data_IF_274265235766
#
_entry.id   IF_274265235766
#
_cell.length_a   1.000
_cell.length_b   1.000
_cell.length_c   1.000
_cell.angle_alpha   90.00
_cell.angle_beta   90.00
_cell.angle_gamma   90.00
#
_symmetry.space_group_name_H-M   'P 1'
#
loop_
_entity.id
_entity.type
_entity.pdbx_description
1 polymer ?
#
# COMPACT_ATOMS: atom_id res chain seq x y z
N UNK A 1 18.86 24.77 24.71
CA UNK A 1 18.45 23.04 25.29
C UNK A 1 17.06 22.60 24.42
N UNK A 2 17.10 21.16 23.88
CA UNK A 2 15.99 20.62 23.56
C UNK A 2 15.97 19.64 24.28
N UNK A 3 14.63 19.20 24.69
CA UNK A 3 14.03 18.06 25.35
C UNK A 3 12.58 17.21 24.55
N UNK A 4 13.55 16.23 24.16
CA UNK A 4 12.62 15.45 23.25
C UNK A 4 11.72 14.79 24.26
N UNK A 5 10.83 14.45 24.14
CA UNK A 5 8.86 13.10 24.50
C UNK A 5 8.79 12.40 23.11
N UNK A 6 8.08 11.45 23.87
CA UNK A 6 7.94 10.57 22.34
C UNK A 6 6.40 9.88 23.31
N UNK A 7 5.36 9.35 22.52
CA UNK A 7 4.10 9.22 23.02
C UNK A 7 3.57 7.98 22.24
N UNK A 8 2.85 7.00 22.37
CA UNK A 8 1.95 6.09 22.11
C UNK A 8 0.35 6.64 21.91
N UNK A 9 -0.18 7.54 21.53
CA UNK A 9 -1.47 8.33 21.62
C UNK A 9 -2.65 7.17 21.42
N UNK A 10 -2.78 6.41 20.41
CA UNK A 10 -3.32 5.35 19.52
C UNK A 10 -2.76 3.49 19.00
N UNK A 11 -3.58 3.18 19.46
CA UNK A 11 -3.28 2.05 19.40
C UNK A 11 -4.67 1.50 18.72
N UNK A 12 -4.39 0.10 18.22
CA UNK A 12 -5.26 -0.38 17.21
C UNK A 12 -4.94 -1.91 17.32
N UNK A 13 -5.75 -2.92 17.29
CA UNK A 13 -7.06 -2.88 18.20
C UNK A 13 -6.88 -2.66 19.80
N UNK A 14 -7.97 -1.07 19.94
CA UNK A 14 -7.58 -0.57 21.42
C UNK A 14 -7.20 -1.63 22.55
N UNK A 15 -7.60 -2.75 22.72
CA UNK A 15 -7.02 -4.53 23.43
C UNK A 15 -5.59 -4.32 23.68
N UNK A 16 -5.16 -4.47 22.22
CA UNK A 16 -3.40 -4.51 21.97
C UNK A 16 -2.96 -4.13 22.65
N UNK A 17 -1.65 -4.73 23.44
CA UNK A 17 -0.14 -3.71 24.19
C UNK A 17 0.90 -3.81 23.37
N UNK A 18 0.99 -2.49 23.15
CA UNK A 18 2.15 -2.18 22.48
C UNK A 18 2.98 -1.66 23.61
N UNK A 19 4.00 -2.50 23.78
CA UNK A 19 5.06 -2.18 24.86
C UNK A 19 5.96 -1.33 24.28
N UNK A 20 6.67 -0.05 24.84
CA UNK A 20 8.07 0.76 24.50
C UNK A 20 9.28 0.89 25.64
N UNK A 21 9.82 0.31 25.25
CA UNK A 21 11.38 0.43 25.68
C UNK A 21 12.66 0.87 24.90
N UNK A 22 13.54 1.55 26.09
CA UNK A 22 14.65 2.73 25.20
C UNK A 22 14.61 3.45 25.88
N UNK A 23 15.46 4.31 26.56
CA UNK A 23 15.33 5.66 26.82
C UNK A 23 15.24 7.02 26.21
N UNK A 24 14.36 7.92 26.25
CA UNK A 24 14.18 9.21 25.79
C UNK A 24 15.22 9.92 26.57
N UNK A 25 16.33 10.59 25.71
CA UNK A 25 17.13 11.55 26.50
C UNK A 25 16.61 12.81 27.76
N UNK A 26 16.96 13.12 28.60
CA UNK A 26 16.95 14.72 28.93
C UNK A 26 16.95 15.55 28.12
N UNK A 27 16.76 16.68 28.91
CA UNK A 27 17.16 17.92 27.97
C UNK A 27 18.41 18.02 27.91
N UNK A 28 19.08 17.93 26.18
CA UNK A 28 20.18 18.47 25.60
C UNK A 28 20.95 19.96 25.53
N UNK A 29 21.73 20.19 25.74
CA UNK A 29 22.78 21.05 24.87
C UNK A 29 22.28 21.02 23.19
N UNK A 30 22.56 22.05 22.36
CA UNK A 30 22.85 22.20 20.99
C UNK A 30 24.45 21.61 20.81
N UNK A 31 24.89 22.27 21.59
CA UNK A 31 26.56 21.77 21.17
C UNK A 31 26.89 20.03 21.55
N UNK A 32 25.74 19.69 22.39
CA UNK A 32 25.29 17.76 23.10
C UNK A 32 25.03 17.33 21.94
N UNK A 33 24.11 17.71 21.60
CA UNK A 33 23.14 16.82 20.38
C UNK A 33 24.15 16.80 19.30
N UNK A 34 24.56 17.95 18.74
CA UNK A 34 25.78 18.07 17.69
C UNK A 34 26.96 17.04 18.01
N UNK A 35 27.30 16.97 19.20
CA UNK A 35 28.94 15.74 19.22
C UNK A 35 27.98 14.61 19.62
N UNK A 36 26.72 14.89 19.34
CA UNK A 36 26.36 13.05 19.93
C UNK A 36 26.81 11.62 18.14
N UNK A 37 27.59 10.76 18.81
CA UNK A 37 27.38 9.54 18.08
C UNK A 37 27.18 8.38 18.70
N UNK A 38 26.37 7.83 18.06
CA UNK A 38 25.58 8.05 16.86
C UNK A 38 24.67 9.38 16.91
N UNK A 39 23.89 10.17 16.05
CA UNK A 39 23.20 11.32 16.74
C UNK A 39 21.78 10.61 16.46
N UNK A 40 20.99 10.46 17.50
CA UNK A 40 19.44 10.79 17.83
C UNK A 40 19.46 9.68 18.98
N UNK A 41 18.23 8.61 19.26
CA UNK A 41 18.22 8.21 20.27
C UNK A 41 17.49 7.16 19.55
N UNK A 42 17.23 5.89 20.13
CA UNK A 42 16.67 4.63 19.66
C UNK A 42 15.54 4.29 20.59
N UNK A 43 14.29 4.25 20.00
CA UNK A 43 12.75 3.64 20.68
C UNK A 43 12.70 2.10 19.98
N UNK A 44 12.48 1.01 20.82
CA UNK A 44 11.92 0.07 20.29
C UNK A 44 10.13 -0.45 20.91
N UNK A 45 9.83 -0.30 19.57
CA UNK A 45 8.27 -0.62 20.15
C UNK A 45 7.82 -2.24 19.93
N UNK A 46 6.64 -3.14 20.88
CA UNK A 46 7.15 -4.63 20.74
C UNK A 46 5.40 -4.82 20.83
N UNK A 47 5.00 -5.71 20.17
CA UNK A 47 3.61 -6.02 20.22
C UNK A 47 3.67 -7.48 20.04
N UNK A 48 2.84 -8.60 20.90
CA UNK A 48 2.94 -10.10 21.12
C UNK A 48 1.85 -10.31 20.36
N UNK A 49 1.67 -11.48 19.19
CA UNK A 49 0.91 -11.74 18.38
C UNK A 49 -0.28 -12.41 19.31
N UNK A 50 -1.37 -12.50 18.29
CA UNK A 50 -2.99 -13.18 19.15
C UNK A 50 -3.63 -11.83 19.65
N UNK A 51 -3.31 -10.64 19.82
CA UNK A 51 -3.78 -9.67 20.07
C UNK A 51 -4.33 -8.44 19.31
N UNK A 52 -4.07 -8.57 17.79
CA UNK A 52 -4.85 -8.22 16.28
C UNK A 52 -5.51 -8.79 15.48
N UNK A 53 -6.44 -6.93 15.00
CA UNK A 53 -7.69 -7.72 14.30
C UNK A 53 -7.75 -9.29 13.49
N UNK A 54 -8.45 -9.78 13.44
CA UNK A 54 -8.77 -10.99 12.42
C UNK A 54 -9.30 -10.43 11.29
N UNK A 55 -8.68 -11.41 10.22
CA UNK A 55 -8.03 -12.88 10.02
C UNK A 55 -6.32 -12.46 10.17
N UNK A 56 -5.63 -11.34 9.73
CA UNK A 56 -4.46 -11.21 9.78
C UNK A 56 -3.81 -11.08 11.02
N UNK A 57 -4.21 -11.03 12.43
CA UNK A 57 -3.43 -10.80 14.08
C UNK A 57 -3.15 -9.04 13.52
N UNK A 58 -3.70 -8.40 12.64
CA UNK A 58 -3.28 -6.92 12.62
C UNK A 58 -3.35 -6.30 13.82
N UNK A 59 -1.81 -5.32 14.28
CA UNK A 59 -2.21 -4.20 15.31
C UNK A 59 -1.25 -3.36 14.75
N UNK A 60 -1.84 -1.93 14.85
CA UNK A 60 -1.28 -0.96 14.20
C UNK A 60 -1.35 -0.18 15.60
N UNK A 61 0.08 0.60 15.53
CA UNK A 61 0.40 2.16 16.69
C UNK A 61 0.44 3.39 15.79
N UNK A 62 -0.20 4.81 16.54
CA UNK A 62 0.58 5.59 16.05
C UNK A 62 1.88 6.34 17.66
N UNK A 63 3.12 6.30 16.99
CA UNK A 63 3.80 6.54 17.54
C UNK A 63 4.55 8.00 17.20
N UNK A 64 4.27 9.47 17.80
CA UNK A 64 4.64 10.61 18.13
C UNK A 64 5.72 10.66 18.50
N UNK A 65 6.92 11.50 18.20
CA UNK A 65 8.39 12.42 18.24
C UNK A 65 7.24 13.78 18.79
N UNK A 66 8.07 14.60 19.80
CA UNK A 66 7.83 16.01 20.13
C UNK A 66 9.27 16.26 20.62
N UNK A 67 9.41 17.61 20.23
CA UNK A 67 10.58 18.51 21.39
C UNK A 67 9.88 19.44 21.70
N UNK A 68 10.71 20.07 22.95
CA UNK A 68 10.42 21.46 23.12
C UNK A 68 11.92 22.05 23.11
N UNK A 69 11.81 23.34 23.05
CA UNK A 69 13.27 24.13 23.02
C UNK A 69 13.10 25.32 23.85
N UNK A 70 14.15 25.31 25.12
CA UNK A 70 14.71 26.90 25.95
C UNK A 70 15.96 27.41 24.93
N UNK A 71 15.34 28.64 23.89
CA UNK A 71 15.90 29.77 24.26
C UNK A 71 17.20 30.34 24.94
N UNK A 72 18.99 30.32 24.49
CA UNK A 72 19.26 30.80 25.71
C UNK A 72 19.09 31.81 26.15
N UNK A 73 19.66 32.45 27.48
CA UNK A 73 19.29 33.50 28.40
C UNK A 73 19.45 34.80 27.16
N UNK A 74 19.04 36.20 27.26
CA UNK A 74 18.75 37.20 26.41
C UNK A 74 18.66 36.83 25.19
N UNK A 75 17.79 35.65 25.01
CA UNK A 75 17.41 35.33 23.29
C UNK A 75 15.75 35.71 23.46
N UNK A 76 15.08 36.72 22.63
CA UNK A 76 13.91 36.63 22.61
C UNK A 76 13.11 35.58 21.95
N UNK A 77 12.24 34.72 22.68
CA UNK A 77 11.73 33.37 22.01
C UNK A 77 10.81 34.43 20.65
N UNK A 78 10.82 33.51 19.91
CA UNK A 78 9.91 33.65 18.45
C UNK A 78 9.22 32.34 17.51
N UNK A 79 8.07 32.51 17.62
CA UNK A 79 7.22 31.38 16.53
C UNK A 79 7.10 30.16 18.12
N UNK A 80 7.14 28.86 17.56
CA UNK A 80 6.48 27.61 18.72
C UNK A 80 7.37 27.11 19.12
N UNK A 81 8.10 27.20 20.22
CA UNK A 81 9.06 26.58 20.96
C UNK A 81 8.72 25.16 21.31
N UNK A 82 7.75 24.69 20.74
CA UNK A 82 7.54 23.47 21.05
C UNK A 82 6.61 22.09 19.77
N UNK A 83 6.74 21.43 19.27
CA UNK A 83 5.79 20.38 18.31
C UNK A 83 5.88 19.47 18.09
N UNK A 84 5.59 18.85 17.64
CA UNK A 84 5.20 17.19 17.21
C UNK A 84 6.35 17.04 15.88
N UNK A 85 7.30 17.03 15.88
CA UNK A 85 8.02 16.17 14.98
C UNK A 85 7.60 15.67 13.53
N UNK A 86 6.90 13.98 13.96
CA UNK A 86 7.06 13.55 13.17
C UNK A 86 5.84 12.06 14.22
N UNK A 87 4.82 11.68 13.22
CA UNK A 87 4.81 10.53 13.72
C UNK A 87 4.64 9.17 12.39
N UNK A 88 5.21 7.80 13.52
CA UNK A 88 5.76 6.74 12.67
C UNK A 88 4.22 6.03 12.87
N UNK A 89 3.63 5.25 11.84
CA UNK A 89 2.85 4.05 11.92
C UNK A 89 2.98 3.14 11.92
N UNK A 90 3.55 2.58 13.34
CA UNK A 90 4.01 0.66 13.27
C UNK A 90 2.97 -0.28 12.97
N UNK A 91 3.09 -0.88 12.24
CA UNK A 91 2.33 -2.25 12.13
C UNK A 91 3.04 -3.69 12.71
N UNK A 92 2.51 -4.29 13.02
CA UNK A 92 2.20 -5.62 13.75
C UNK A 92 1.59 -6.77 12.84
N UNK A 93 2.01 -7.85 11.81
CA UNK A 93 0.75 -8.49 11.50
C UNK A 93 1.19 -10.49 11.49
N UNK A 94 0.59 -11.25 11.44
CA UNK A 94 0.79 -12.63 11.65
C UNK A 94 -0.12 -13.31 10.36
N UNK A 95 -0.18 -12.45 9.21
CA UNK A 95 -1.01 -13.07 8.09
C UNK A 95 -0.38 -14.04 7.40
N UNK A 96 -1.44 -15.40 7.43
CA UNK A 96 -1.26 -16.32 6.45
C UNK A 96 -0.79 -16.86 5.37
N UNK A 97 -0.60 -15.71 4.67
CA UNK A 97 -0.65 -15.70 3.32
C UNK A 97 0.69 -15.00 3.16
N UNK A 98 0.82 -14.20 3.73
CA UNK A 98 2.91 -13.43 3.90
C UNK A 98 3.88 -14.23 4.32
N UNK A 99 5.12 -14.16 3.85
CA UNK A 99 6.66 -13.99 3.99
C UNK A 99 6.45 -14.63 6.03
N UNK A 100 6.81 -16.01 5.75
CA UNK A 100 7.02 -16.57 7.37
C UNK A 100 5.57 -16.22 8.01
N UNK A 101 4.81 -17.22 7.88
CA UNK A 101 3.42 -16.92 8.77
C UNK A 101 3.68 -17.15 9.97
N UNK A 102 4.47 -17.93 10.35
CA UNK A 102 4.29 -18.50 11.85
C UNK A 102 5.36 -17.60 12.51
N UNK A 103 5.80 -16.57 12.15
CA UNK A 103 6.45 -15.77 12.90
C UNK A 103 6.08 -14.24 13.00
N UNK A 104 5.08 -14.31 11.56
CA UNK A 104 4.44 -12.80 11.57
C UNK A 104 5.54 -11.71 11.03
N UNK A 105 5.38 -10.51 11.36
CA UNK A 105 6.40 -9.16 10.73
C UNK A 105 6.05 -8.00 11.62
N UNK A 106 7.34 -6.77 11.37
CA UNK A 106 6.74 -5.31 11.36
C UNK A 106 6.90 -4.65 10.17
N UNK A 107 6.38 -3.63 10.21
CA UNK A 107 6.44 -2.97 8.91
C UNK A 107 6.19 -1.56 9.81
N UNK A 108 6.29 -0.36 8.73
CA UNK A 108 5.61 1.19 8.79
C UNK A 108 4.59 0.80 7.62
N UNK A 109 3.20 1.27 7.94
CA UNK A 109 2.10 1.50 7.39
C UNK A 109 2.56 3.25 6.59
N UNK A 110 2.46 2.40 5.43
CA UNK A 110 2.26 3.75 4.08
C UNK A 110 2.25 2.98 2.41
N UNK A 111 1.51 3.86 2.21
CA UNK A 111 1.32 3.43 0.78
C UNK A 111 2.62 3.32 -0.22
N UNK A 112 2.91 1.72 -0.94
CA UNK A 112 4.25 1.42 -1.37
C UNK A 112 3.92 1.60 -3.01
N UNK A 113 4.16 1.99 -3.34
CA UNK A 113 4.16 2.26 -5.32
C UNK A 113 4.77 0.51 -5.63
N UNK A 114 3.99 0.07 -6.23
CA UNK A 114 4.29 -1.33 -7.25
C UNK A 114 4.94 -0.52 -8.58
N UNK A 115 6.17 -0.84 -9.00
CA UNK A 115 6.81 -0.24 -10.15
C UNK A 115 6.70 -1.39 -11.45
N UNK A 116 6.29 -0.63 -12.28
CA UNK A 116 6.42 -1.20 -13.34
C UNK A 116 6.91 -0.58 -14.66
N UNK A 117 7.64 -1.00 -15.36
CA UNK A 117 8.57 -1.01 -16.78
C UNK A 117 7.93 -0.43 -17.97
N UNK A 118 7.66 0.38 -18.97
CA UNK A 118 7.72 0.41 -20.47
C UNK A 118 9.03 0.20 -20.75
N UNK A 119 9.87 0.53 -20.03
CA UNK A 119 11.27 0.39 -21.12
C UNK A 119 11.63 -0.71 -21.92
N UNK A 120 12.50 -0.94 -23.08
CA UNK A 120 12.64 -2.18 -23.72
C UNK A 120 12.99 -2.90 -22.80
N UNK A 121 13.00 -4.43 -22.91
CA UNK A 121 13.72 -5.63 -22.35
C UNK A 121 12.68 -5.87 -21.16
N UNK A 122 11.86 -5.31 -20.53
CA UNK A 122 11.07 -5.35 -19.31
C UNK A 122 10.05 -6.15 -19.40
N UNK A 123 10.09 -7.83 -18.50
CA UNK A 123 9.68 -8.26 -18.44
C UNK A 123 7.74 -8.40 -19.05
N UNK A 124 7.48 -7.44 -18.35
CA UNK A 124 6.32 -6.86 -17.92
C UNK A 124 5.63 -5.76 -18.85
N UNK A 125 6.55 -5.23 -19.62
CA UNK A 125 6.31 -4.10 -20.75
C UNK A 125 5.05 -3.81 -21.23
N UNK A 126 3.93 -4.72 -21.21
CA UNK A 126 2.84 -4.87 -22.39
C UNK A 126 1.91 -4.66 -20.78
N UNK A 127 1.87 -4.85 -19.91
CA UNK A 127 1.34 -4.68 -19.09
C UNK A 127 1.09 -3.30 -18.56
N UNK A 128 2.40 -3.05 -18.06
CA UNK A 128 2.70 -1.67 -17.90
C UNK A 128 2.91 -0.21 -19.18
N UNK A 129 2.49 -0.94 -20.23
CA UNK A 129 1.78 0.04 -21.27
C UNK A 129 0.19 0.00 -21.01
N UNK A 130 -0.55 -0.98 -20.98
CA UNK A 130 -1.67 -1.08 -20.60
C UNK A 130 -2.13 -0.17 -19.20
N UNK A 131 -1.69 -0.55 -18.28
CA UNK A 131 -1.79 0.40 -17.21
C UNK A 131 -1.89 1.89 -17.32
N UNK A 132 -0.43 2.05 -18.10
CA UNK A 132 -0.33 3.44 -18.45
C UNK A 132 -1.17 4.31 -19.22
N UNK A 133 -1.86 3.25 -20.45
CA UNK A 133 -3.33 3.92 -21.30
C UNK A 133 -4.41 3.94 -20.37
N UNK A 134 -4.68 3.36 -19.41
CA UNK A 134 -5.92 3.42 -18.42
C UNK A 134 -5.31 4.64 -17.57
N UNK A 135 -4.34 4.81 -17.37
CA UNK A 135 -3.96 6.07 -16.56
C UNK A 135 -4.42 7.51 -17.12
N UNK A 136 -3.86 7.39 -18.59
CA UNK A 136 -3.12 8.80 -19.06
C UNK A 136 -4.63 8.96 -20.25
N UNK A 137 -5.58 7.73 -21.00
CA UNK A 137 -5.87 7.76 -21.55
C UNK A 137 -7.02 6.80 -21.34
N UNK A 138 -7.50 7.11 -20.14
CA UNK A 138 -8.99 5.91 -19.83
C UNK A 138 -9.86 5.57 -20.81
N UNK A 139 -10.17 6.83 -21.60
CA UNK A 139 -11.57 6.85 -22.61
C UNK A 139 -11.35 5.93 -23.67
N UNK A 140 -9.89 5.50 -24.15
CA UNK A 140 -9.48 4.90 -25.08
C UNK A 140 -9.28 3.28 -24.86
N UNK A 141 -9.50 3.16 -23.53
CA UNK A 141 -9.46 1.76 -23.20
C UNK A 141 -10.96 0.63 -23.36
N UNK A 142 -11.03 -0.50 -23.15
CA UNK A 142 -12.21 -1.34 -23.40
C UNK A 142 -12.35 -1.53 -21.74
N UNK A 143 -13.93 -1.65 -21.25
CA UNK A 143 -14.72 -1.33 -22.25
C UNK A 143 -15.14 0.19 -22.31
N UNK A 144 -15.40 0.56 -22.99
CA UNK A 144 -15.85 1.86 -23.43
C UNK A 144 -16.71 2.87 -22.41
N UNK A 145 -16.06 3.72 -21.28
CA UNK A 145 -17.09 4.63 -20.52
C UNK A 145 -16.43 5.71 -20.23
N UNK A 146 -17.39 7.11 -20.82
CA UNK A 146 -16.91 8.40 -20.98
C UNK A 146 -16.34 8.46 -19.54
N UNK A 147 -16.72 8.70 -18.57
CA UNK A 147 -16.16 9.09 -17.43
C UNK A 147 -15.31 7.76 -16.64
N UNK A 148 -14.94 7.41 -17.49
CA UNK A 148 -13.80 6.43 -16.80
C UNK A 148 -12.72 7.41 -16.00
N UNK A 149 -12.72 6.46 -14.90
CA UNK A 149 -11.55 7.11 -14.07
C UNK A 149 -10.86 6.00 -13.20
N UNK A 150 -10.00 5.24 -13.65
CA UNK A 150 -9.45 3.65 -12.97
C UNK A 150 -8.38 4.19 -11.85
N UNK A 151 -8.50 3.54 -10.63
CA UNK A 151 -8.31 3.47 -9.85
C UNK A 151 -6.88 3.13 -9.66
N UNK A 152 -5.90 3.71 -8.50
CA UNK A 152 -4.50 3.13 -8.48
C UNK A 152 -3.55 3.69 -9.09
N UNK A 153 -3.48 5.12 -9.47
CA UNK A 153 -2.55 5.70 -9.94
C UNK A 153 -2.23 6.93 -9.03
N UNK A 154 -2.64 6.82 -8.11
CA UNK A 154 -2.18 8.20 -6.72
C UNK A 154 -2.76 7.42 -5.19
N UNK A 155 -1.95 8.13 -4.41
CA UNK A 155 -1.87 8.28 -3.01
C UNK A 155 -3.77 8.05 -2.72
N UNK A 156 -4.38 9.05 -3.37
CA UNK A 156 -5.99 9.47 -2.76
C UNK A 156 -6.88 8.06 -3.34
N UNK A 157 -6.58 7.08 -4.54
CA UNK A 157 -7.28 6.30 -4.92
C UNK A 157 -6.48 5.23 -5.09
N UNK A 158 -5.79 4.20 -4.06
CA UNK A 158 -5.03 3.29 -3.82
C UNK A 158 -5.94 1.81 -4.16
N UNK A 159 -5.47 0.79 -4.63
CA UNK A 159 -5.93 -0.69 -4.46
C UNK A 159 -5.66 -1.11 -3.24
N UNK A 160 -6.92 -2.00 -2.70
CA UNK A 160 -6.72 -2.76 -1.67
C UNK A 160 -6.55 -4.24 -1.91
N UNK A 161 -5.52 -5.20 -1.69
CA UNK A 161 -5.25 -6.35 -1.68
C UNK A 161 -6.44 -7.14 -1.76
N UNK A 162 -6.89 -7.89 -2.27
CA UNK A 162 -8.28 -8.82 -2.27
C UNK A 162 -7.42 -10.22 -1.76
N UNK A 163 -7.53 -10.76 -0.79
CA UNK A 163 -7.19 -12.03 -0.62
C UNK A 163 -7.69 -13.56 -0.29
N UNK A 164 -8.60 -13.42 0.56
CA UNK A 164 -9.53 -14.14 1.32
C UNK A 164 -10.89 -14.53 1.04
N UNK A 165 -11.37 -13.70 -0.32
CA UNK A 165 -12.50 -14.14 -1.24
C UNK A 165 -11.85 -14.15 -2.54
N UNK A 166 -11.47 -15.20 -2.89
CA UNK A 166 -11.67 -16.39 -3.82
C UNK A 166 -13.10 -16.10 -4.78
N UNK A 167 -14.14 -15.89 -4.13
CA UNK A 167 -15.67 -16.20 -4.94
C UNK A 167 -15.57 -14.42 -5.93
N UNK A 168 -15.12 -13.52 -5.11
CA UNK A 168 -15.06 -12.51 -5.70
C UNK A 168 -13.53 -11.84 -6.87
N UNK A 169 -12.75 -12.73 -5.92
CA UNK A 169 -11.42 -12.95 -7.26
C UNK A 169 -11.56 -13.62 -8.17
N UNK A 170 -12.63 -14.16 -8.61
CA UNK A 170 -12.92 -15.49 -9.55
C UNK A 170 -13.80 -14.49 -10.29
N UNK A 171 -14.57 -13.66 -9.43
CA UNK A 171 -15.74 -13.18 -10.48
C UNK A 171 -15.04 -11.43 -11.02
N UNK A 172 -14.08 -11.10 -10.31
CA UNK A 172 -13.16 -10.01 -10.51
C UNK A 172 -12.54 -10.80 -12.63
N UNK A 173 -11.66 -12.00 -12.21
CA UNK A 173 -11.68 -12.86 -13.41
C UNK A 173 -12.40 -12.57 -14.35
N UNK A 174 -13.37 -13.23 -14.20
CA UNK A 174 -14.81 -13.82 -15.04
C UNK A 174 -15.10 -12.59 -16.09
N UNK A 175 -15.18 -11.62 -15.20
CA UNK A 175 -16.01 -10.36 -15.89
C UNK A 175 -15.06 -9.67 -16.55
N UNK A 176 -13.59 -9.78 -16.58
CA UNK A 176 -12.80 -9.60 -17.34
C UNK A 176 -12.51 -9.83 -18.78
N UNK A 177 -12.05 -11.20 -18.44
CA UNK A 177 -12.36 -12.77 -19.78
C UNK A 177 -14.29 -12.03 -20.58
N UNK A 178 -14.69 -12.08 -19.77
CA UNK A 178 -16.44 -11.75 -20.64
C UNK A 178 -15.92 -10.60 -21.52
N UNK A 179 -15.60 -9.46 -20.82
CA UNK A 179 -15.61 -7.87 -21.80
C UNK A 179 -14.30 -8.59 -22.60
N UNK A 180 -13.18 -9.01 -22.67
CA UNK A 180 -12.64 -9.33 -23.62
C UNK A 180 -12.90 -10.08 -24.73
N UNK A 181 -13.78 -11.06 -24.37
CA UNK A 181 -14.47 -11.69 -25.79
C UNK A 181 -15.59 -10.82 -26.29
N UNK A 182 -16.34 -10.22 -25.70
CA UNK A 182 -17.57 -9.02 -26.07
C UNK A 182 -16.99 -7.85 -26.91
N UNK A 183 -15.28 -7.77 -26.73
CA UNK A 183 -14.94 -6.55 -27.77
C UNK A 183 -13.86 -6.78 -28.52
N UNK A 184 -13.18 -8.27 -28.02
CA UNK A 184 -12.17 -8.77 -29.07
C UNK A 184 -12.25 -9.62 -30.17
N UNK A 185 -13.40 -10.18 -29.42
CA UNK A 185 -14.45 -11.84 -30.14
C UNK A 185 -13.64 -13.05 -29.32
N UNK A 186 -14.06 -13.85 -29.40
CA UNK A 186 -14.01 -15.35 -28.82
C UNK A 186 -13.02 -16.01 -28.92
N UNK A 187 -12.33 -15.36 -29.84
CA UNK A 187 -10.60 -16.05 -30.86
C UNK A 187 -9.80 -14.74 -30.04
N UNK A 188 -9.82 -14.26 -29.06
CA UNK A 188 -8.82 -13.00 -28.57
C UNK A 188 -7.76 -13.87 -27.92
N UNK A 189 -8.32 -14.75 -27.62
CA UNK A 189 -6.63 -15.74 -26.94
C UNK A 189 -5.99 -16.40 -28.21
N UNK A 190 -6.45 -16.73 -28.98
CA UNK A 190 -5.68 -16.67 -30.50
C UNK A 190 -3.86 -16.13 -30.43
N UNK A 191 -2.93 -17.27 -30.91
CA UNK A 191 -1.58 -17.14 -30.35
C UNK A 191 -1.23 -16.51 -29.21
N UNK A 192 -1.58 -17.43 -28.35
CA UNK A 192 -1.21 -17.31 -26.88
C UNK A 192 -1.49 -16.03 -25.89
N UNK A 193 -2.20 -15.75 -26.13
CA UNK A 193 -2.97 -14.28 -25.39
C UNK A 193 -3.64 -14.49 -24.01
N UNK A 194 -3.74 -13.58 -23.14
CA UNK A 194 -4.64 -13.75 -22.16
C UNK A 194 -5.56 -12.31 -21.89
N UNK A 195 -5.97 -12.76 -21.15
CA UNK A 195 -6.98 -11.26 -21.04
C UNK A 195 -6.14 -10.05 -19.91
N UNK A 196 -5.68 -9.21 -19.92
CA UNK A 196 -5.08 -8.86 -19.28
C UNK A 196 -5.91 -7.66 -18.40
N UNK A 197 -6.06 -7.44 -17.41
CA UNK A 197 -7.19 -6.46 -16.61
C UNK A 197 -6.83 -5.54 -15.46
N UNK A 198 -7.07 -4.49 -15.68
CA UNK A 198 -6.71 -3.40 -14.74
C UNK A 198 -8.15 -2.45 -13.97
N UNK A 199 -8.39 -2.67 -12.82
CA UNK A 199 -7.41 -2.92 -11.82
C UNK A 199 -7.22 -4.26 -11.59
N UNK A 200 -6.95 -4.76 -10.90
CA UNK A 200 -6.40 -6.41 -10.43
C UNK A 200 -7.26 -6.99 -10.10
N UNK A 201 -7.17 -8.56 -10.67
CA UNK A 201 -8.30 -9.70 -10.19
C UNK A 201 -8.18 -9.58 -8.49
N UNK A 202 -7.12 -9.20 -8.17
CA UNK A 202 -6.40 -9.69 -6.64
C UNK A 202 -6.64 -8.08 -5.91
N UNK A 203 -7.69 -7.54 -6.21
CA UNK A 203 -7.92 -5.88 -5.91
C UNK A 203 -9.21 -5.85 -5.61
N UNK A 204 -9.97 -5.27 -4.37
CA UNK A 204 -11.27 -4.80 -3.94
C UNK A 204 -11.79 -4.29 -5.50
N UNK A 205 -10.77 -3.27 -6.38
CA UNK A 205 -11.64 -1.99 -7.45
C UNK A 205 -11.54 -3.05 -8.51
N UNK A 206 -11.47 -4.31 -9.00
CA UNK A 206 -11.20 -5.77 -9.72
C UNK A 206 -12.46 -5.09 -10.51
N UNK A 207 -12.65 -5.76 -11.87
CA UNK A 207 -13.13 -5.12 -12.98
C UNK A 207 -14.93 -5.85 -12.27
N UNK A 208 -15.19 -6.85 -11.23
CA UNK A 208 -16.27 -6.80 -10.72
C UNK A 208 -17.04 -6.28 -9.61
N UNK A 209 -16.18 -5.20 -9.47
CA UNK A 209 -16.35 -3.79 -7.86
C UNK A 209 -17.99 -3.85 -8.00
N UNK A 210 -18.43 -3.44 -9.40
CA UNK A 210 -20.02 -2.90 -8.95
C UNK A 210 -21.06 -4.15 -8.58
N UNK A 211 -20.59 -5.51 -8.93
CA UNK A 211 -21.58 -6.50 -8.23
C UNK A 211 -21.32 -6.09 -6.42
N UNK A 212 -20.44 -5.82 -6.12
CA UNK A 212 -20.13 -6.19 -4.44
C UNK A 212 -20.32 -4.41 -4.14
N UNK A 213 -20.06 -4.00 -4.70
CA UNK A 213 -20.49 -1.96 -4.34
C UNK A 213 -20.90 -1.24 -5.45
N UNK A 214 -22.13 -1.61 -4.92
CA UNK A 214 -23.56 -0.67 -5.79
C UNK A 214 -23.23 0.57 -6.41
N UNK A 215 -22.35 1.36 -5.44
CA UNK A 215 -21.84 2.66 -5.86
C UNK A 215 -20.62 3.21 -6.54
N UNK A 216 -20.05 2.18 -7.10
CA UNK A 216 -18.98 1.95 -7.94
C UNK A 216 -19.09 2.35 -8.91
N UNK A 217 -18.40 2.89 -9.75
CA UNK A 217 -18.94 3.48 -11.40
C UNK A 217 -18.81 2.00 -12.53
N UNK A 218 -19.80 1.99 -13.14
CA UNK A 218 -20.23 0.59 -14.04
C UNK A 218 -18.54 1.04 -15.02
N UNK A 219 -18.60 0.00 -15.91
CA UNK A 219 -17.23 -0.27 -16.24
C UNK A 219 -15.76 0.42 -16.11
N UNK A 220 -15.57 0.69 -14.65
CA UNK A 220 -14.04 1.88 -14.70
C UNK A 220 -13.43 0.38 -14.79
N UNK A 221 -12.92 -0.57 -15.78
CA UNK A 221 -12.02 -1.11 -15.41
C UNK A 221 -10.99 -1.12 -16.60
N UNK A 222 -9.82 -1.53 -17.25
CA UNK A 222 -9.40 -1.66 -18.57
C UNK A 222 -9.21 -3.22 -18.59
N UNK A 223 -9.35 -3.98 -19.54
CA UNK A 223 -8.94 -5.09 -20.19
C UNK A 223 -8.51 -4.79 -21.98
N UNK A 224 -7.29 -5.55 -21.85
CA UNK A 224 -6.46 -5.96 -23.13
C UNK A 224 -5.87 -7.34 -23.27
N UNK A 225 -6.46 -7.59 -24.66
CA UNK A 225 -5.19 -9.35 -24.94
C UNK A 225 -4.08 -8.94 -24.87
N UNK A 226 -3.45 -9.50 -24.07
CA UNK A 226 -1.94 -9.55 -24.19
C UNK A 226 -1.50 -10.61 -24.41
N UNK A 227 0.20 -10.69 -24.22
CA UNK A 227 0.82 -12.21 -24.40
C UNK A 227 0.84 -13.04 -23.37
N UNK A 228 0.76 -14.01 -22.82
CA UNK A 228 0.64 -14.68 -21.35
C UNK A 228 1.66 -14.35 -21.11
N UNK A 229 2.71 -14.77 -21.62
CA UNK A 229 4.30 -14.60 -20.64
C UNK A 229 4.42 -13.06 -20.02
N UNK A 230 3.86 -11.72 -20.63
CA UNK A 230 4.30 -10.64 -19.92
C UNK A 230 2.94 -10.50 -19.01
N UNK A 231 1.93 -10.71 -19.20
CA UNK A 231 0.60 -10.80 -18.30
C UNK A 231 1.56 -11.53 -17.17
N UNK A 232 2.06 -12.87 -17.16
CA UNK A 232 1.92 -13.53 -16.65
C UNK A 232 3.59 -13.10 -15.20
N UNK A 233 4.33 -12.26 -16.16
CA UNK A 233 5.66 -11.84 -15.40
C UNK A 233 4.74 -10.60 -14.61
N UNK A 234 4.25 -9.64 -14.98
CA UNK A 234 3.49 -8.52 -14.12
C UNK A 234 2.74 -9.78 -12.95
N UNK A 235 1.57 -10.31 -13.27
CA UNK A 235 0.97 -10.76 -12.59
C UNK A 235 2.33 -12.02 -11.02
N UNK A 236 3.54 -12.47 -11.53
CA UNK A 236 3.95 -12.89 -10.56
C UNK A 236 4.99 -11.45 -9.50
N UNK A 237 5.38 -10.57 -10.39
CA UNK A 237 5.84 -9.00 -9.61
C UNK A 237 4.50 -8.56 -9.09
N UNK A 238 3.31 -8.72 -8.83
CA UNK A 238 2.47 -7.85 -7.87
C UNK A 238 2.39 -8.84 -7.04
N UNK A 239 2.04 -10.19 -7.34
CA UNK A 239 2.08 -11.22 -6.07
C UNK A 239 3.89 -11.21 -4.82
N UNK A 240 4.40 -10.97 -5.64
CA UNK A 240 5.86 -10.57 -4.53
C UNK A 240 5.65 -9.44 -3.84
N UNK A 241 5.26 -8.18 -4.66
CA UNK A 241 5.71 -7.32 -3.98
C UNK A 241 4.17 -6.53 -2.95
N UNK A 242 3.19 -7.46 -3.24
CA UNK A 242 2.11 -7.73 -1.83
C UNK A 242 2.50 -8.33 -0.63
N UNK A 243 3.57 -9.63 -1.43
CA UNK A 243 4.21 -10.56 -0.22
C UNK A 243 5.37 -9.82 0.42
N UNK A 244 6.35 -8.95 0.18
CA UNK A 244 7.52 -8.56 0.72
C UNK A 244 7.45 -6.92 1.49
N UNK A 245 6.21 -6.28 0.58
CA UNK A 245 5.76 -4.93 1.45
C UNK A 245 4.23 -5.24 2.19
N UNK A 246 4.20 -6.85 2.69
CA UNK A 246 3.26 -7.16 3.68
C UNK A 246 2.15 -6.81 3.24
N UNK A 247 1.41 -6.54 2.37
CA UNK A 247 -0.11 -5.52 1.75
C UNK A 247 -0.93 -6.61 2.50
N UNK A 248 -1.30 -6.18 3.38
CA UNK A 248 -2.40 -6.97 3.89
C UNK A 248 -4.01 -6.87 3.30
N UNK A 249 -4.91 -7.81 3.21
CA UNK A 249 -6.04 -8.14 2.72
C UNK A 249 -7.09 -7.16 3.35
N UNK A 250 -7.75 -6.11 2.85
CA UNK A 250 -9.01 -4.98 3.34
C UNK A 250 -8.43 -3.88 3.10
N UNK A 251 -9.45 -2.72 3.38
CA UNK A 251 -9.62 -1.58 3.19
C UNK A 251 -8.18 -0.70 3.90
N UNK A 252 -7.85 -1.15 4.70
CA UNK A 252 -7.16 -0.48 6.02
C UNK A 252 -5.71 -0.18 5.20
N UNK A 253 -5.25 -1.04 4.38
CA UNK A 253 -3.69 -1.49 3.47
C UNK A 253 -3.90 -1.51 2.13
N UNK A 254 -2.88 -0.53 1.61
CA UNK A 254 -3.27 -0.09 -0.11
C UNK A 254 -2.06 -0.21 -0.42
N UNK A 255 -1.55 0.04 -2.03
CA UNK A 255 -1.03 0.44 -2.45
C UNK A 255 -1.31 0.95 -4.02
N UNK A 256 -0.44 2.06 -4.77
CA UNK A 256 -0.45 2.71 -6.22
C UNK A 256 0.11 1.90 -6.94
N UNK A 257 -0.05 2.11 -8.39
CA UNK A 257 1.28 1.71 -9.47
C UNK A 257 1.64 2.90 -10.17
N UNK A 258 2.85 2.76 -9.82
CA UNK A 258 3.57 3.50 -10.82
C UNK A 258 4.48 3.25 -12.04
N UNK A 259 4.35 3.99 -13.04
CA UNK A 259 4.93 3.48 -14.67
C UNK A 259 6.01 4.52 -14.75
N UNK A 260 7.31 3.33 -15.09
CA UNK A 260 8.88 3.98 -15.46
C UNK A 260 9.06 4.08 -16.82
#
# INVERSE_FOLDING_TARGET
MIKPSVTIPQVWPAAANVKQTGTVPGARSFDTIAAQQPAGFTRVLNAAAGQGSTPSDAIAAVFEASATITPPPGYTPGGELSGTLFFLPPRWDKAKYLSKPAQGGAAFTYLVPLVYSTKAGAPERAVAQHIKTAFTKPGTTKPVNANKKVPGATVQTPLHRLYHDNARRKKNRSTAVSTCKKVFGDDYAQGGKECDEYPFATTYEGCAQTTYEPSAPKNNFSVLPLAKKDNGNAGNLLGQFMTLNRILDGDDDGFYVTIT
#
